data_IF_782392351863
#
_entry.id   IF_782392351863
#
_cell.length_a   1.000
_cell.length_b   1.000
_cell.length_c   1.000
_cell.angle_alpha   90.00
_cell.angle_beta   90.00
_cell.angle_gamma   90.00
#
_symmetry.space_group_name_H-M   'P 1'
#
loop_
_entity.id
_entity.type
_entity.pdbx_description
1 polymer ?
#
# COMPACT_ATOMS: atom_id res chain seq x y z
N UNK A 1 -6.19 34.31 -15.29
CA UNK A 1 -6.71 35.52 -14.22
C UNK A 1 -5.18 35.86 -13.63
N UNK A 2 -4.00 35.24 -14.07
CA UNK A 2 -2.44 35.18 -13.20
C UNK A 2 -2.67 34.59 -12.16
N UNK A 3 -3.09 33.69 -11.74
CA UNK A 3 -3.41 32.75 -10.35
C UNK A 3 -3.04 31.42 -10.54
N UNK A 4 -1.94 31.23 -9.52
CA UNK A 4 -1.80 30.07 -9.37
C UNK A 4 -3.28 29.45 -8.44
N UNK A 5 -4.03 28.07 -9.29
CA UNK A 5 -4.95 27.47 -8.39
C UNK A 5 -3.92 26.04 -8.04
N UNK A 6 -3.40 25.21 -8.05
CA UNK A 6 -2.89 24.08 -7.70
C UNK A 6 -2.66 23.58 -8.90
N UNK A 7 -2.80 22.02 -8.61
CA UNK A 7 -2.48 20.87 -9.32
C UNK A 7 -3.77 20.36 -9.96
N UNK A 8 -3.75 20.42 -11.10
CA UNK A 8 -4.79 19.77 -12.29
C UNK A 8 -4.68 18.78 -13.07
N UNK A 9 -5.50 18.57 -13.60
CA UNK A 9 -4.95 17.19 -14.62
C UNK A 9 -5.38 17.42 -15.58
N UNK A 10 -4.71 17.21 -16.85
CA UNK A 10 -5.36 16.87 -18.17
C UNK A 10 -4.97 16.34 -18.67
N UNK A 11 -5.77 15.80 -19.90
CA UNK A 11 -5.89 14.31 -20.98
C UNK A 11 -4.63 15.14 -22.09
N UNK A 12 -3.45 14.86 -22.29
CA UNK A 12 -2.26 15.36 -23.10
C UNK A 12 -2.16 14.46 -24.21
N UNK A 13 -2.69 14.27 -25.79
CA UNK A 13 -1.93 13.90 -26.78
C UNK A 13 -0.44 13.62 -26.56
N UNK A 14 0.13 12.67 -26.69
CA UNK A 14 1.95 12.92 -26.73
C UNK A 14 2.68 12.24 -27.63
N UNK A 15 1.80 11.16 -28.53
CA UNK A 15 2.60 10.60 -29.73
C UNK A 15 1.20 10.22 -30.75
N UNK A 16 1.65 10.63 -31.92
CA UNK A 16 0.28 9.98 -32.98
C UNK A 16 0.07 8.93 -32.80
N UNK A 17 -0.76 8.60 -32.87
CA UNK A 17 -1.31 7.04 -33.10
C UNK A 17 -0.89 5.72 -34.24
N UNK A 18 -0.64 6.83 -35.67
CA UNK A 18 -0.58 6.02 -36.52
C UNK A 18 0.87 5.69 -36.85
N UNK A 19 1.74 7.00 -36.30
CA UNK A 19 3.42 6.73 -36.78
C UNK A 19 3.72 6.69 -35.33
N UNK A 20 3.81 6.40 -34.16
CA UNK A 20 4.04 6.27 -32.91
C UNK A 20 4.77 7.42 -32.81
N UNK A 21 4.80 8.20 -33.45
CA UNK A 21 6.17 9.61 -33.11
C UNK A 21 5.94 10.70 -32.56
N UNK A 22 6.28 11.58 -31.04
CA UNK A 22 6.08 12.40 -30.46
C UNK A 22 5.55 13.25 -31.14
N UNK A 23 4.22 14.10 -31.07
CA UNK A 23 3.71 15.41 -31.53
C UNK A 23 5.20 16.43 -31.52
N UNK A 24 4.96 17.65 -32.06
CA UNK A 24 5.84 18.62 -31.96
C UNK A 24 5.80 19.32 -31.23
N UNK A 25 6.72 19.87 -30.57
CA UNK A 25 7.08 20.30 -28.89
C UNK A 25 6.62 19.34 -27.65
N UNK A 26 6.49 18.48 -28.21
CA UNK A 26 6.60 17.04 -27.31
C UNK A 26 7.87 16.37 -27.32
N UNK A 27 8.74 15.95 -26.10
CA UNK A 27 9.86 15.12 -26.10
C UNK A 27 9.36 13.94 -25.02
N UNK A 28 9.69 12.75 -25.33
CA UNK A 28 9.51 11.63 -24.51
C UNK A 28 10.84 10.84 -24.67
N UNK A 29 10.85 10.19 -24.08
CA UNK A 29 12.01 9.10 -24.04
C UNK A 29 11.99 7.98 -22.86
N UNK A 30 12.92 6.68 -22.52
CA UNK A 30 13.07 5.93 -21.73
C UNK A 30 14.00 6.41 -20.51
N UNK A 31 14.09 6.41 -19.26
CA UNK A 31 14.87 6.49 -18.34
C UNK A 31 16.21 5.31 -18.31
N UNK A 32 16.13 4.28 -18.75
CA UNK A 32 17.33 3.54 -18.46
C UNK A 32 16.72 2.35 -17.56
N UNK A 33 17.85 1.65 -17.96
CA UNK A 33 17.52 0.62 -16.83
C UNK A 33 17.43 0.60 -15.34
N UNK A 34 16.75 -0.26 -14.94
CA UNK A 34 16.52 0.19 -13.32
C UNK A 34 16.51 -1.20 -12.21
N UNK A 35 16.61 -0.92 -11.11
CA UNK A 35 17.10 -2.27 -10.03
C UNK A 35 15.94 -3.39 -10.87
N UNK A 36 14.71 -3.26 -10.51
CA UNK A 36 13.82 -4.49 -11.13
C UNK A 36 13.12 -3.82 -12.50
N UNK A 37 11.77 -4.26 -12.14
CA UNK A 37 10.77 -3.82 -13.20
C UNK A 37 10.78 -3.57 -14.66
N UNK A 38 12.66 -3.83 -15.20
CA UNK A 38 12.27 -3.35 -16.68
C UNK A 38 11.12 -4.11 -17.85
N UNK A 39 10.56 -4.68 -17.48
CA UNK A 39 9.51 -4.64 -18.55
C UNK A 39 8.22 -3.86 -18.60
N UNK A 40 9.12 -2.82 -17.59
CA UNK A 40 8.01 -1.31 -17.74
C UNK A 40 8.88 -0.45 -18.08
N UNK A 41 8.16 0.41 -19.20
CA UNK A 41 9.04 1.65 -19.79
C UNK A 41 8.63 2.76 -19.11
N UNK A 42 9.45 3.02 -18.19
CA UNK A 42 9.06 4.17 -17.16
C UNK A 42 10.29 5.47 -18.11
N UNK A 43 9.08 6.32 -18.74
CA UNK A 43 9.78 7.30 -19.41
C UNK A 43 9.91 8.71 -18.56
N UNK A 44 10.63 10.23 -19.56
CA UNK A 44 10.11 11.13 -19.55
C UNK A 44 8.85 11.39 -20.60
N UNK A 45 8.76 12.82 -19.93
CA UNK A 45 7.81 13.86 -20.58
C UNK A 45 8.30 15.64 -20.48
N UNK A 46 8.56 15.89 -21.38
CA UNK A 46 8.69 17.09 -22.11
C UNK A 46 7.65 18.21 -22.63
N UNK A 47 7.10 19.08 -22.30
CA UNK A 47 6.15 19.73 -23.35
C UNK A 47 7.18 21.03 -23.26
N UNK A 48 7.15 22.00 -24.30
CA UNK A 48 8.00 22.88 -24.88
C UNK A 48 6.68 23.85 -25.33
N UNK A 49 6.12 24.69 -24.83
CA UNK A 49 5.19 25.83 -25.39
C UNK A 49 3.82 24.73 -25.81
N UNK A 50 3.50 23.33 -25.24
CA UNK A 50 2.99 22.53 -26.26
C UNK A 50 1.34 23.38 -25.92
N UNK A 51 0.21 23.38 -27.16
CA UNK A 51 -0.97 23.47 -26.47
C UNK A 51 -1.98 22.46 -26.93
N UNK A 52 -2.93 22.53 -26.36
CA UNK A 52 -4.15 21.27 -26.03
C UNK A 52 -5.13 22.39 -25.86
N UNK A 53 -6.11 21.50 -26.16
CA UNK A 53 -7.84 22.03 -26.50
C UNK A 53 -8.54 22.50 -24.88
N UNK A 54 -9.04 23.50 -24.37
CA UNK A 54 -9.60 23.58 -22.79
C UNK A 54 -10.04 22.46 -21.93
N UNK A 55 -11.03 22.02 -23.44
CA UNK A 55 -11.76 20.69 -22.44
C UNK A 55 -11.49 19.66 -22.50
N UNK A 56 -9.69 19.50 -22.56
CA UNK A 56 -9.11 18.39 -21.87
C UNK A 56 -8.72 18.61 -20.74
N UNK A 57 -9.07 19.57 -19.85
CA UNK A 57 -9.20 19.82 -18.81
C UNK A 57 -9.99 18.58 -18.16
N UNK A 58 -9.22 18.14 -16.73
CA UNK A 58 -10.56 16.93 -16.27
C UNK A 58 -11.28 17.83 -15.09
N UNK A 59 -12.21 18.52 -15.20
CA UNK A 59 -12.55 19.48 -14.62
C UNK A 59 -13.82 19.24 -13.84
N UNK A 60 -14.17 17.83 -12.72
CA UNK A 60 -14.95 17.89 -12.28
C UNK A 60 -14.91 18.51 -10.81
N UNK A 61 -13.73 18.66 -10.71
CA UNK A 61 -13.07 19.53 -9.24
C UNK A 61 -12.79 20.90 -9.12
N UNK A 62 -12.61 21.33 -10.61
CA UNK A 62 -12.60 22.46 -10.88
C UNK A 62 -12.19 22.90 -12.62
N UNK A 63 -13.00 23.87 -13.40
CA UNK A 63 -12.91 24.47 -14.07
C UNK A 63 -12.55 25.45 -14.83
N UNK A 64 -12.34 25.69 -16.14
CA UNK A 64 -11.60 27.14 -16.55
C UNK A 64 -12.60 27.57 -17.64
N UNK A 65 -13.64 28.63 -17.66
CA UNK A 65 -14.31 29.10 -18.64
C UNK A 65 -13.37 29.51 -19.51
N UNK A 66 -13.86 29.85 -20.94
CA UNK A 66 -13.71 30.19 -22.27
C UNK A 66 -12.92 31.77 -22.33
N UNK A 67 -13.62 32.11 -20.86
CA UNK A 67 -12.98 33.98 -20.46
C UNK A 67 -11.75 33.37 -19.67
N UNK A 68 -11.12 32.20 -19.51
CA UNK A 68 -9.64 31.90 -18.31
C UNK A 68 -10.40 32.75 -16.95
N UNK A 69 -12.21 32.39 -16.53
CA UNK A 69 -12.08 32.43 -15.53
C UNK A 69 -11.80 31.77 -14.84
N UNK A 70 -11.19 30.81 -13.46
CA UNK A 70 -10.92 29.46 -12.73
C UNK A 70 -12.55 29.94 -11.65
N UNK A 71 -12.78 28.41 -12.02
CA UNK A 71 -14.88 28.24 -11.05
C UNK A 71 -14.16 27.00 -10.73
N UNK A 72 -14.66 26.27 -9.56
CA UNK A 72 -14.73 25.02 -9.03
C UNK A 72 -16.23 25.31 -7.73
N UNK A 73 -16.92 24.19 -7.50
CA UNK A 73 -18.14 23.58 -7.01
C UNK A 73 -17.89 23.20 -5.64
N UNK A 74 -16.37 23.03 -4.79
CA UNK A 74 -16.14 22.75 -3.64
C UNK A 74 -16.08 24.56 -3.53
N UNK A 75 -16.79 25.16 -2.41
CA UNK A 75 -16.62 26.68 -1.68
C UNK A 75 -15.02 26.38 -1.02
N UNK A 76 -14.78 25.27 -0.30
CA UNK A 76 -13.11 25.32 0.67
C UNK A 76 -12.76 24.27 -0.06
N UNK A 77 -11.29 24.67 -0.18
CA UNK A 77 -10.43 24.48 -0.57
C UNK A 77 -9.65 22.97 -0.25
N UNK A 78 -9.90 22.85 1.41
CA UNK A 78 -9.82 21.86 2.36
C UNK A 78 -10.66 20.13 1.87
N UNK A 79 -11.74 20.52 1.64
CA UNK A 79 -12.88 19.56 1.21
C UNK A 79 -12.30 19.15 -0.35
N UNK A 80 -12.30 20.10 -1.02
CA UNK A 80 -11.56 19.39 -2.64
C UNK A 80 -10.07 18.75 -2.53
N UNK A 81 -9.48 19.09 -1.52
CA UNK A 81 -8.25 18.27 -1.54
C UNK A 81 -8.87 16.73 -0.86
N UNK A 82 -9.33 16.68 0.57
CA UNK A 82 -9.89 15.49 1.12
C UNK A 82 -10.27 14.61 -0.23
N UNK A 83 -11.25 14.82 -0.98
CA UNK A 83 -11.76 13.84 -1.83
C UNK A 83 -11.37 13.78 -3.22
N UNK A 84 -10.02 14.32 -3.05
CA UNK A 84 -8.32 14.30 -4.21
C UNK A 84 -7.65 13.04 -3.70
N UNK A 85 -7.85 13.57 -2.14
CA UNK A 85 -6.58 12.76 -1.41
C UNK A 85 -7.07 11.06 -1.28
N UNK A 86 -8.42 10.98 -1.75
CA UNK A 86 -9.44 9.66 -1.48
C UNK A 86 -8.83 8.97 -2.81
N UNK A 87 -9.14 9.73 -4.10
CA UNK A 87 -8.50 9.33 -5.24
C UNK A 87 -7.55 8.93 -5.58
N UNK A 88 -6.00 9.46 -4.61
CA UNK A 88 -5.07 8.92 -4.67
C UNK A 88 -4.54 7.83 -3.84
N UNK A 89 -5.33 7.45 -3.20
CA UNK A 89 -5.58 6.45 -2.05
C UNK A 89 -5.41 5.12 -2.86
N UNK A 90 -6.10 4.68 -3.99
CA UNK A 90 -6.38 4.05 -4.92
C UNK A 90 -4.98 2.93 -5.06
N UNK A 91 -4.08 3.46 -5.77
CA UNK A 91 -2.89 2.95 -5.73
C UNK A 91 -2.38 2.02 -4.25
N UNK A 92 -2.03 3.07 -3.17
CA UNK A 92 -1.53 2.65 -2.16
C UNK A 92 -2.60 1.27 -1.56
N UNK A 93 -3.54 1.08 -1.97
CA UNK A 93 -4.67 0.56 -1.78
C UNK A 93 -4.02 -0.92 -2.18
N UNK A 94 -3.77 -0.67 -3.78
CA UNK A 94 -3.66 -1.92 -4.83
C UNK A 94 -2.55 -2.44 -4.22
N UNK A 95 -0.91 -1.99 -3.70
CA UNK A 95 0.50 -1.81 -3.30
C UNK A 95 0.17 -3.05 -2.01
N UNK A 96 -0.69 -2.92 -1.43
CA UNK A 96 -1.28 -3.74 0.17
C UNK A 96 -1.68 -4.79 -0.85
N UNK A 97 -1.98 -5.28 -1.40
CA UNK A 97 -2.98 -6.43 -2.35
C UNK A 97 -0.98 -6.98 -2.95
N UNK A 98 -0.59 -6.34 -3.70
CA UNK A 98 0.77 -6.57 -4.55
C UNK A 98 1.75 -7.40 -3.59
N UNK A 99 1.66 -7.06 -2.30
CA UNK A 99 2.98 -7.36 -1.19
C UNK A 99 2.58 -8.49 -0.43
N UNK A 100 1.31 -8.63 -0.79
CA UNK A 100 0.54 -10.15 -0.30
C UNK A 100 0.82 -11.02 -1.44
N UNK A 101 0.90 -10.77 -2.47
CA UNK A 101 0.88 -11.24 -3.65
C UNK A 101 2.81 -12.08 -3.69
N UNK A 102 3.32 -10.91 -3.48
CA UNK A 102 4.87 -10.82 -3.11
C UNK A 102 5.07 -11.96 -2.21
N UNK A 103 4.72 -11.73 -0.60
CA UNK A 103 5.06 -12.87 0.41
C UNK A 103 4.14 -14.03 -0.33
N UNK A 104 2.90 -14.19 -0.87
CA UNK A 104 2.29 -15.48 -0.63
C UNK A 104 3.44 -16.52 -1.95
N UNK A 105 4.31 -15.70 -2.79
CA UNK A 105 5.59 -16.21 -3.54
C UNK A 105 6.63 -17.02 -2.59
N UNK A 106 7.32 -15.81 -2.22
CA UNK A 106 8.57 -15.97 -1.94
C UNK A 106 8.53 -16.55 -0.32
N UNK A 107 7.63 -16.75 0.47
CA UNK A 107 7.54 -17.79 1.88
C UNK A 107 7.35 -19.35 1.38
N UNK A 108 6.85 -19.48 0.29
CA UNK A 108 6.18 -20.92 0.09
C UNK A 108 7.60 -21.28 -0.82
N UNK A 109 8.11 -20.43 -1.13
CA UNK A 109 9.77 -20.83 -1.42
C UNK A 109 10.77 -21.33 -0.77
N UNK A 110 11.05 -20.48 0.42
CA UNK A 110 11.79 -20.54 1.36
C UNK A 110 11.00 -21.65 2.01
N UNK A 111 10.10 -21.82 2.68
CA UNK A 111 9.79 -23.04 3.40
C UNK A 111 9.69 -24.51 2.92
N UNK A 112 9.21 -24.56 1.75
CA UNK A 112 9.59 -25.99 0.90
C UNK A 112 10.87 -26.32 0.51
N UNK A 113 11.75 -25.42 0.20
CA UNK A 113 13.12 -25.41 0.21
C UNK A 113 13.78 -25.92 1.56
N UNK A 114 13.50 -25.22 2.72
CA UNK A 114 13.91 -25.78 4.03
C UNK A 114 13.36 -27.10 4.32
N UNK A 115 12.30 -27.21 3.66
CA UNK A 115 11.66 -28.91 4.60
C UNK A 115 12.21 -30.21 3.69
N UNK A 116 13.04 -29.49 2.25
CA UNK A 116 14.03 -30.76 1.48
C UNK A 116 15.28 -30.74 2.06
N UNK A 117 15.31 -29.32 2.22
CA UNK A 117 16.93 -29.04 2.59
C UNK A 117 17.54 -29.91 3.89
N UNK A 118 18.50 -30.82 4.03
CA UNK A 118 19.09 -31.18 4.66
C UNK A 118 20.32 -30.81 5.65
N UNK A 119 20.79 -30.19 6.52
CA UNK A 119 22.23 -29.87 6.77
C UNK A 119 22.00 -30.03 8.61
N UNK A 120 23.59 -30.73 8.92
CA UNK A 120 23.78 -31.01 10.32
C UNK A 120 22.76 -32.04 10.93
N UNK A 121 23.18 -32.53 12.11
CA UNK A 121 21.71 -33.31 12.66
C UNK A 121 22.57 -33.74 13.68
N UNK A 122 21.91 -34.28 14.91
CA UNK A 122 22.23 -34.83 15.89
C UNK A 122 23.03 -36.39 15.84
N UNK A 123 22.59 -36.92 14.83
CA UNK A 123 23.67 -37.92 13.96
C UNK A 123 24.06 -37.91 13.13
N UNK A 124 26.00 -38.26 13.29
CA UNK A 124 26.42 -38.02 12.11
C UNK A 124 25.74 -38.32 10.23
N UNK A 125 24.97 -39.34 10.29
CA UNK A 125 24.65 -40.05 9.24
C UNK A 125 22.92 -39.47 8.71
N UNK A 126 22.96 -38.97 9.40
CA UNK A 126 21.32 -38.49 9.61
C UNK A 126 20.64 -37.08 9.99
N UNK A 127 21.00 -35.85 8.53
CA UNK A 127 20.98 -34.80 8.59
C UNK A 127 19.24 -34.76 8.57
N UNK A 128 18.80 -34.02 9.64
CA UNK A 128 17.42 -32.90 9.98
C UNK A 128 17.39 -32.02 8.47
N UNK A 129 16.16 -32.05 8.27
CA UNK A 129 15.61 -30.96 7.48
C UNK A 129 16.19 -29.27 8.02
N UNK A 130 16.37 -28.30 7.93
CA UNK A 130 16.82 -27.28 8.14
C UNK A 130 15.63 -26.25 8.62
N UNK A 131 13.82 -26.53 8.16
CA UNK A 131 13.52 -26.19 8.47
C UNK A 131 12.65 -26.75 10.12
N UNK A 132 13.51 -27.86 10.54
CA UNK A 132 13.23 -28.15 12.10
C UNK A 132 14.14 -27.93 13.00
N UNK A 133 14.80 -27.05 12.48
CA UNK A 133 15.66 -26.14 13.41
C UNK A 133 15.04 -24.62 13.70
N UNK A 134 14.53 -24.74 15.49
CA UNK A 134 13.99 -23.39 15.70
C UNK A 134 14.02 -21.99 14.89
N UNK A 135 15.48 -21.68 14.94
CA UNK A 135 16.06 -20.39 14.55
C UNK A 135 15.47 -20.49 13.11
N UNK A 136 15.46 -21.26 11.95
CA UNK A 136 14.58 -21.86 10.71
C UNK A 136 12.98 -21.49 10.56
N UNK A 137 12.32 -21.80 11.69
CA UNK A 137 11.25 -21.34 12.06
C UNK A 137 10.59 -20.36 11.98
N UNK A 138 11.80 -19.42 13.38
CA UNK A 138 11.13 -18.19 13.94
C UNK A 138 11.85 -17.29 12.95
N UNK A 139 12.62 -17.40 11.64
CA UNK A 139 12.98 -16.94 10.51
C UNK A 139 11.61 -16.54 9.68
N UNK A 140 10.82 -17.59 9.37
CA UNK A 140 9.92 -17.67 8.35
C UNK A 140 8.79 -17.88 8.92
N UNK A 141 8.68 -18.44 10.16
CA UNK A 141 6.78 -18.48 10.31
C UNK A 141 6.16 -17.32 11.14
N UNK A 142 7.01 -16.11 11.46
CA UNK A 142 6.29 -14.87 11.34
C UNK A 142 5.45 -14.04 10.00
N UNK A 143 6.90 -14.22 9.24
CA UNK A 143 6.05 -13.68 8.03
C UNK A 143 5.38 -14.28 7.70
N UNK A 144 5.14 -15.55 7.21
CA UNK A 144 3.96 -16.35 7.17
C UNK A 144 2.70 -16.28 7.91
N UNK A 145 2.62 -15.63 9.14
CA UNK A 145 1.71 -15.72 9.51
C UNK A 145 0.97 -13.47 9.69
N UNK A 146 2.10 -12.97 9.37
CA UNK A 146 2.07 -11.66 8.85
C UNK A 146 1.64 -11.70 7.35
N UNK A 147 1.25 -12.81 6.72
CA UNK A 147 0.93 -12.65 5.47
C UNK A 147 -0.55 -12.56 5.34
N UNK A 148 -0.95 -13.85 6.26
CA UNK A 148 -2.32 -14.05 6.50
C UNK A 148 -3.27 -12.84 7.13
N UNK A 149 -2.27 -12.36 8.11
CA UNK A 149 -3.01 -10.96 8.46
C UNK A 149 -3.27 -9.77 7.60
N UNK A 150 -2.09 -10.15 6.83
CA UNK A 150 -2.38 -8.40 5.46
C UNK A 150 -2.72 -9.09 4.79
N UNK A 151 -3.01 -10.13 4.68
CA UNK A 151 -4.32 -10.87 3.37
C UNK A 151 -5.55 -10.57 3.84
N UNK A 152 -5.93 -10.53 5.08
CA UNK A 152 -7.38 -10.90 5.17
C UNK A 152 -8.01 -9.01 5.30
N UNK A 153 -6.32 -8.44 6.05
CA UNK A 153 -6.60 -6.85 6.32
C UNK A 153 -7.17 -6.20 4.73
N UNK A 154 -6.22 -6.69 3.63
CA UNK A 154 -5.96 -6.31 2.13
C UNK A 154 -7.89 -6.42 1.66
N UNK A 155 -8.05 -7.83 1.89
CA UNK A 155 -9.19 -8.26 1.13
C UNK A 155 -10.37 -7.07 1.42
N UNK A 156 -10.48 -7.06 3.07
CA UNK A 156 -11.27 -6.16 3.73
C UNK A 156 -11.11 -4.38 3.45
N UNK A 157 -9.76 -4.47 2.60
CA UNK A 157 -9.63 -3.22 2.56
C UNK A 157 -9.95 -2.75 1.47
N UNK A 158 -9.61 -3.42 0.13
CA UNK A 158 -10.29 -3.36 -0.95
C UNK A 158 -11.63 -3.35 -1.24
N UNK A 159 -12.22 -4.13 -0.25
CA UNK A 159 -13.95 -4.17 -0.29
C UNK A 159 -14.27 -3.18 -0.10
N UNK A 160 -13.97 -2.58 1.22
CA UNK A 160 -14.64 -1.19 1.10
C UNK A 160 -14.15 -0.04 0.61
N UNK A 161 -12.74 -0.22 -0.36
CA UNK A 161 -12.24 1.19 -0.84
C UNK A 161 -13.52 0.75 -1.85
N UNK A 162 -13.36 -0.28 -2.99
CA UNK A 162 -14.92 -0.19 -3.55
C UNK A 162 -15.78 0.03 -3.44
N UNK A 163 -16.57 -0.40 -2.71
CA UNK A 163 -18.09 0.64 -2.25
C UNK A 163 -17.76 1.88 -1.88
N UNK A 164 -15.98 2.50 -1.50
CA UNK A 164 -16.28 3.87 -1.80
C UNK A 164 -15.94 4.97 -2.84
N UNK A 165 -15.86 4.03 -3.85
CA UNK A 165 -15.14 4.56 -5.41
C UNK A 165 -16.87 4.45 -6.08
N UNK A 166 -17.96 3.30 -5.54
CA UNK A 166 -18.98 3.69 -5.77
C UNK A 166 -19.84 4.81 -5.81
N UNK A 167 -19.77 5.08 -4.30
CA UNK A 167 -20.20 6.62 -3.95
C UNK A 167 -19.75 7.55 -4.48
N UNK A 168 -18.92 7.53 -4.95
CA UNK A 168 -18.06 8.49 -5.80
C UNK A 168 -18.78 9.14 -7.05
N UNK A 169 -18.59 7.80 -7.80
CA UNK A 169 -19.90 7.69 -9.01
C UNK A 169 -20.66 8.44 -8.62
N UNK A 170 -21.71 7.60 -7.86
CA UNK A 170 -23.53 8.13 -7.69
C UNK A 170 -23.20 9.39 -7.15
N UNK A 171 -22.23 9.91 -6.42
CA UNK A 171 -22.37 11.81 -6.32
C UNK A 171 -23.64 11.62 -5.13
N UNK A 172 -23.52 10.82 -4.14
CA UNK A 172 -24.31 10.53 -2.41
C UNK A 172 -23.68 11.11 -1.79
N UNK A 173 -24.56 12.03 -1.14
CA UNK A 173 -23.58 12.59 0.02
C UNK A 173 -22.59 13.09 0.26
N UNK A 174 -22.19 14.31 -0.44
CA UNK A 174 -20.45 14.68 -0.20
C UNK A 174 -19.94 14.82 0.87
N UNK A 175 -20.37 15.09 1.94
CA UNK A 175 -19.88 15.09 3.34
C UNK A 175 -19.41 14.17 3.76
N UNK A 176 -20.30 12.75 3.93
CA UNK A 176 -19.91 11.53 3.65
C UNK A 176 -18.68 11.24 2.76
N UNK A 177 -18.83 11.15 1.78
CA UNK A 177 -17.82 10.87 0.82
C UNK A 177 -16.35 11.68 1.46
N UNK A 178 -16.16 12.93 1.40
CA UNK A 178 -15.20 13.66 1.90
C UNK A 178 -14.49 13.02 3.26
N UNK A 179 -15.22 12.72 4.42
CA UNK A 179 -14.83 11.83 5.15
C UNK A 179 -14.23 10.81 5.35
N UNK A 180 -14.70 9.93 4.65
CA UNK A 180 -14.36 8.71 3.91
C UNK A 180 -13.19 8.78 3.46
N UNK A 181 -13.21 9.10 2.49
CA UNK A 181 -11.93 10.10 1.74
C UNK A 181 -10.44 10.20 1.99
N UNK A 182 -10.92 10.91 3.05
CA UNK A 182 -9.82 11.50 4.35
C UNK A 182 -9.55 9.87 5.24
N UNK A 183 -10.47 9.17 5.55
CA UNK A 183 -9.71 8.47 6.26
C UNK A 183 -9.08 7.15 5.42
N UNK A 184 -9.89 6.83 4.59
CA UNK A 184 -9.06 5.57 3.55
C UNK A 184 -7.64 6.51 3.01
N UNK A 185 -7.37 7.60 2.95
CA UNK A 185 -6.22 8.16 2.90
C UNK A 185 -5.02 7.95 4.27
N UNK A 186 -5.87 8.26 4.88
CA UNK A 186 -4.73 7.83 6.80
C UNK A 186 -4.71 6.25 6.23
N UNK A 187 -5.52 5.77 6.72
CA UNK A 187 -5.27 3.94 6.41
C UNK A 187 -4.10 3.60 5.40
N UNK A 188 -4.70 3.87 4.29
CA UNK A 188 -3.62 3.51 3.09
C UNK A 188 -2.39 4.23 2.88
N UNK A 189 -1.80 5.60 3.78
CA UNK A 189 -1.26 5.91 4.50
C UNK A 189 0.05 5.37 5.54
N UNK A 190 -1.01 4.18 5.99
CA UNK A 190 0.05 4.12 7.21
C UNK A 190 0.21 2.19 7.06
N UNK A 191 -1.17 1.53 5.67
CA UNK A 191 -0.64 0.32 5.39
C UNK A 191 0.29 -0.19 4.62
N UNK A 192 0.11 0.98 3.57
CA UNK A 192 1.00 0.59 2.38
C UNK A 192 2.67 0.42 3.11
N UNK A 193 3.02 1.48 3.60
CA UNK A 193 4.30 1.71 4.20
C UNK A 193 4.67 -0.09 5.14
N UNK A 194 3.74 -0.20 6.01
CA UNK A 194 3.68 -1.67 6.75
C UNK A 194 3.79 -2.92 6.13
N UNK A 195 2.86 -3.03 4.65
CA UNK A 195 3.07 -4.03 4.21
C UNK A 195 4.61 -4.30 3.38
N UNK A 196 4.45 -2.75 2.63
CA UNK A 196 6.02 -2.74 1.90
C UNK A 196 7.22 -3.25 2.68
N UNK A 197 7.36 -2.47 3.75
CA UNK A 197 8.53 -3.17 4.42
C UNK A 197 8.44 -4.29 5.28
N UNK A 198 7.51 -4.91 5.63
CA UNK A 198 7.34 -6.30 5.99
C UNK A 198 7.66 -7.39 4.61
N UNK A 199 6.93 -6.85 3.50
CA UNK A 199 7.15 -8.09 2.45
C UNK A 199 8.80 -7.51 1.93
N UNK A 200 9.55 -6.40 1.80
CA UNK A 200 10.65 -6.31 1.67
C UNK A 200 11.33 -6.92 2.71
N UNK A 201 11.15 -7.42 3.58
CA UNK A 201 12.24 -7.91 4.94
C UNK A 201 11.95 -9.24 4.99
N UNK A 202 11.05 -9.97 4.56
CA UNK A 202 10.25 -11.36 4.79
C UNK A 202 10.79 -11.99 3.34
N UNK A 203 11.11 -10.90 1.82
CA UNK A 203 11.78 -11.60 1.00
C UNK A 203 13.14 -11.32 0.88
N UNK A 204 14.19 -11.20 2.08
CA UNK A 204 14.96 -10.85 1.98
C UNK A 204 15.65 -11.93 3.12
N UNK A 205 14.61 -12.29 4.13
CA UNK A 205 15.04 -13.55 4.99
C UNK A 205 14.78 -14.72 4.34
N UNK A 206 13.82 -15.04 3.30
CA UNK A 206 13.71 -15.75 2.32
C UNK A 206 14.45 -16.42 1.48
N UNK A 207 15.35 -15.83 0.87
CA UNK A 207 16.23 -15.86 -0.29
C UNK A 207 17.99 -16.28 1.01
N UNK A 208 17.96 -15.45 2.24
CA UNK A 208 19.45 -15.72 3.64
C UNK A 208 18.88 -17.29 3.95
N UNK A 209 17.39 -17.71 4.14
CA UNK A 209 17.10 -19.03 4.51
C UNK A 209 17.17 -20.22 3.68
N UNK A 210 17.24 -19.45 2.40
CA UNK A 210 17.87 -20.74 1.41
C UNK A 210 19.32 -20.62 1.43
N UNK A 211 20.04 -20.15 1.84
CA UNK A 211 21.67 -20.34 1.95
C UNK A 211 21.99 -19.74 0.43
N UNK A 212 23.39 -20.41 -0.02
CA UNK A 212 23.77 -19.66 -0.99
C UNK A 212 23.08 -20.41 -2.03
N UNK A 213 22.05 -21.25 -2.50
CA UNK A 213 21.16 -21.95 -3.16
C UNK A 213 19.87 -20.80 -3.65
N UNK A 214 20.00 -19.93 -2.21
CA UNK A 214 18.91 -18.52 -2.80
C UNK A 214 19.41 -17.56 -3.52
N UNK A 215 20.67 -17.32 -3.60
CA UNK A 215 21.46 -16.47 -4.27
C UNK A 215 21.15 -16.46 -6.12
N UNK A 216 21.04 -17.79 -6.09
CA UNK A 216 21.17 -18.23 -7.67
C UNK A 216 19.67 -17.27 -8.28
N UNK A 217 19.79 -17.33 -9.55
CA UNK A 217 18.92 -16.54 -10.42
C UNK A 217 17.51 -17.41 -11.13
N UNK A 218 17.92 -18.85 -10.49
CA UNK A 218 16.62 -19.98 -10.71
C UNK A 218 15.72 -20.16 -9.85
N UNK A 219 16.49 -19.64 -8.28
CA UNK A 219 15.38 -19.21 -6.58
C UNK A 219 14.68 -18.11 -7.21
N UNK A 220 14.79 -17.47 -7.87
CA UNK A 220 13.89 -15.93 -8.66
C UNK A 220 13.85 -15.53 -7.07
N UNK A 221 13.98 -15.14 -5.68
CA UNK A 221 14.06 -14.42 -4.22
C UNK A 221 14.42 -13.18 -5.00
N UNK A 222 15.93 -13.00 -5.43
CA UNK A 222 16.60 -11.71 -5.96
C UNK A 222 15.88 -10.94 -7.06
N UNK A 223 15.02 -11.46 -7.99
CA UNK A 223 13.86 -10.50 -8.50
C UNK A 223 12.85 -9.97 -7.98
N UNK A 224 12.35 -10.75 -7.26
CA UNK A 224 11.31 -10.81 -6.56
C UNK A 224 11.70 -9.47 -5.39
N UNK A 225 12.90 -9.57 -4.63
CA UNK A 225 13.25 -8.49 -3.93
C UNK A 225 12.75 -7.31 -4.98
N UNK A 226 13.81 -7.02 -5.68
CA UNK A 226 14.30 -6.34 -6.58
C UNK A 226 13.16 -5.20 -7.30
N UNK A 227 11.73 -5.99 -7.80
CA UNK A 227 10.88 -5.72 -8.29
C UNK A 227 9.96 -5.42 -6.95
N UNK A 228 9.84 -5.68 -6.15
CA UNK A 228 9.53 -5.87 -4.79
C UNK A 228 9.71 -3.91 -4.38
N UNK A 229 11.00 -3.61 -4.22
CA UNK A 229 11.94 -2.46 -3.87
C UNK A 229 11.22 -1.28 -4.15
N UNK A 230 10.79 -0.80 -5.73
CA UNK A 230 9.70 0.00 -5.49
C UNK A 230 8.73 0.70 -5.23
N UNK A 231 8.13 -0.84 -4.45
CA UNK A 231 6.75 -0.71 -3.78
C UNK A 231 6.56 0.17 -2.64
N UNK A 232 8.27 0.02 -1.99
CA UNK A 232 8.28 1.12 -1.01
C UNK A 232 8.57 2.69 -1.09
N UNK A 233 8.70 3.21 -2.16
CA UNK A 233 9.02 4.41 -2.85
C UNK A 233 7.74 4.42 -3.43
N UNK A 234 7.28 4.36 -4.30
CA UNK A 234 6.05 4.67 -4.95
C UNK A 234 4.76 5.02 -4.75
N UNK A 235 3.55 5.35 -5.47
CA UNK A 235 2.83 6.26 -4.24
C UNK A 235 2.75 6.87 -3.30
N UNK A 236 3.89 7.25 -2.75
CA UNK A 236 4.58 8.08 -1.77
C UNK A 236 5.59 7.08 -0.86
N UNK A 237 6.55 7.78 -0.17
CA UNK A 237 7.87 7.45 0.29
C UNK A 237 7.05 6.81 1.79
N UNK A 238 7.58 5.69 1.67
CA UNK A 238 7.01 5.31 3.03
C UNK A 238 7.08 6.40 4.33
N UNK A 239 8.03 6.81 4.56
CA UNK A 239 8.53 7.78 5.65
C UNK A 239 7.53 8.90 5.80
N UNK A 240 7.46 9.11 4.66
CA UNK A 240 6.50 10.31 4.25
C UNK A 240 4.93 9.90 4.37
N UNK A 241 4.64 8.63 4.33
CA UNK A 241 3.25 8.58 4.54
C UNK A 241 2.60 8.30 6.07
N UNK A 242 3.91 7.94 6.44
CA UNK A 242 4.04 7.57 7.99
C UNK A 242 4.04 8.90 8.77
N UNK A 243 4.34 9.96 8.40
CA UNK A 243 3.94 11.49 9.18
C UNK A 243 2.36 11.58 8.70
N UNK A 244 2.05 11.83 7.39
CA UNK A 244 0.89 11.75 7.01
C UNK A 244 -0.63 10.95 8.28
N UNK A 245 0.20 9.59 8.38
CA UNK A 245 -1.05 9.54 9.80
C UNK A 245 -1.01 9.74 10.39
N UNK A 246 0.67 9.83 11.33
CA UNK A 246 0.76 10.67 12.87
C UNK A 246 0.70 12.16 12.80
N UNK A 247 0.45 12.55 11.98
CA UNK A 247 -0.22 13.88 11.76
C UNK A 247 -1.51 14.03 12.08
N UNK A 248 -2.31 13.32 11.40
CA UNK A 248 -3.46 13.41 11.56
C UNK A 248 -3.99 12.50 12.84
N UNK A 249 -3.71 11.71 13.34
CA UNK A 249 -3.98 11.01 14.82
C UNK A 249 -3.37 12.18 16.03
N UNK A 250 -2.16 12.75 15.56
CA UNK A 250 -2.05 13.84 16.59
C UNK A 250 -3.34 14.97 16.77
N UNK A 251 -3.66 15.37 15.35
CA UNK A 251 -4.74 16.33 15.41
C UNK A 251 -5.90 15.96 16.26
N UNK A 252 -6.22 14.51 15.95
CA UNK A 252 -7.43 14.58 16.53
C UNK A 252 -6.85 13.85 18.09
N UNK A 253 -6.17 13.64 18.18
CA UNK A 253 -5.79 13.44 20.10
C UNK A 253 -5.89 15.03 20.89
N UNK A 254 -4.83 15.90 20.26
CA UNK A 254 -5.14 17.44 20.36
C UNK A 254 -6.32 17.71 20.88
N UNK A 255 -7.63 17.60 20.28
CA UNK A 255 -8.87 17.76 20.54
C UNK A 255 -9.79 16.36 20.95
N UNK A 256 -8.99 15.26 21.49
CA UNK A 256 -9.74 14.28 22.52
C UNK A 256 -10.46 14.63 23.06
N UNK A 257 -11.06 16.29 23.22
CA UNK A 257 -11.95 16.66 24.74
C UNK A 257 -13.18 17.01 23.63
N UNK A 258 -13.30 17.25 22.99
CA UNK A 258 -14.63 17.53 21.46
C UNK A 258 -15.33 15.64 21.68
N UNK A 259 -16.57 16.27 21.62
CA UNK A 259 -17.75 15.60 21.51
C UNK A 259 -17.21 15.06 19.73
N UNK A 260 -17.30 13.50 19.61
CA UNK A 260 -17.59 12.37 18.51
C UNK A 260 -16.24 12.64 17.79
N UNK A 261 -14.89 13.10 18.23
CA UNK A 261 -14.04 13.61 17.52
C UNK A 261 -13.10 12.11 17.19
N UNK A 262 -13.23 11.30 17.66
CA UNK A 262 -12.80 9.71 17.61
C UNK A 262 -13.93 8.65 16.29
N UNK A 263 -15.37 9.53 15.95
CA UNK A 263 -16.33 9.19 15.44
C UNK A 263 -15.93 9.21 14.19
N UNK A 264 -15.15 8.38 13.81
CA UNK A 264 -14.88 8.38 11.74
C UNK A 264 -15.95 7.14 10.93
N UNK A 265 -15.90 7.40 9.86
CA UNK A 265 -17.36 6.70 9.25
C UNK A 265 -16.61 5.20 8.80
N UNK A 266 -15.20 4.59 9.06
CA UNK A 266 -14.98 3.64 9.08
C UNK A 266 -14.24 3.03 10.56
N UNK A 267 -14.26 3.92 11.45
CA UNK A 267 -14.03 3.61 13.32
C UNK A 267 -12.81 3.57 13.46
N UNK A 268 -11.72 3.69 12.33
CA UNK A 268 -11.05 2.87 12.31
C UNK A 268 -9.69 3.53 13.57
N UNK A 269 -10.26 4.91 13.99
CA UNK A 269 -9.90 5.39 15.20
C UNK A 269 -10.63 5.29 16.48
N UNK A 270 -11.95 4.22 16.56
CA UNK A 270 -12.59 4.54 17.90
C UNK A 270 -12.60 3.84 18.84
N UNK A 271 -11.14 2.99 18.84
CA UNK A 271 -10.74 2.73 19.45
C UNK A 271 -9.68 3.57 20.65
N UNK A 272 -9.61 5.15 20.15
CA UNK A 272 -9.03 5.63 21.40
C UNK A 272 -10.14 6.61 22.20
N UNK A 273 -11.34 6.30 22.00
CA UNK A 273 -12.46 7.01 22.82
C UNK A 273 -12.13 6.16 24.15
N UNK A 274 -11.69 4.82 24.22
CA UNK A 274 -11.43 3.87 25.55
C UNK A 274 -9.85 4.05 25.88
N UNK A 275 -8.96 5.44 25.01
CA UNK A 275 -7.63 5.07 24.97
C UNK A 275 -7.08 4.67 27.21
N UNK A 276 -7.45 5.02 27.87
CA UNK A 276 -7.74 5.03 29.17
C UNK A 276 -7.54 3.49 29.83
N UNK A 277 -8.89 2.98 30.02
CA UNK A 277 -9.41 1.65 29.82
C UNK A 277 -8.24 0.36 29.07
N UNK A 278 -8.21 0.92 27.84
CA UNK A 278 -6.94 0.37 27.19
C UNK A 278 -5.43 0.56 27.64
N UNK A 279 -4.94 1.00 28.55
CA UNK A 279 -3.96 1.54 28.71
C UNK A 279 -3.86 0.72 30.24
N UNK A 280 -4.94 0.54 31.02
CA UNK A 280 -5.06 -0.39 32.20
C UNK A 280 -5.21 -1.44 32.24
N UNK A 281 -5.41 -2.23 30.50
CA UNK A 281 -5.13 -3.74 30.46
C UNK A 281 -3.78 -3.84 30.21
N UNK A 282 -3.80 -5.55 30.72
CA UNK A 282 -2.21 -6.04 29.97
C UNK A 282 -2.60 -7.39 29.91
N UNK A 283 -1.70 -7.75 28.88
CA UNK A 283 -1.60 -8.95 28.10
C UNK A 283 -1.27 -10.02 28.55
N UNK A 284 -2.11 -11.79 29.60
CA UNK A 284 -1.44 -11.99 29.71
C UNK A 284 -1.62 -13.80 29.14
N UNK A 285 -2.32 -13.47 28.05
CA UNK A 285 -2.55 -14.87 27.17
C UNK A 285 -1.20 -15.58 27.34
N UNK A 286 -0.69 -16.77 27.16
CA UNK A 286 -0.06 -17.92 27.67
C UNK A 286 -0.04 -18.85 26.48
N UNK A 287 -1.66 -18.92 25.84
CA UNK A 287 -1.76 -20.31 25.31
C UNK A 287 -2.48 -19.74 24.35
N UNK A 288 -2.59 -20.57 22.71
CA UNK A 288 -3.72 -20.06 21.87
C UNK A 288 -5.04 -20.32 22.57
N UNK A 289 -5.40 -21.22 23.27
CA UNK A 289 -6.53 -21.65 24.10
C UNK A 289 -7.01 -20.25 25.02
N UNK A 290 -6.35 -19.66 25.71
CA UNK A 290 -6.65 -18.80 26.33
C UNK A 290 -7.07 -17.43 25.48
N UNK A 291 -6.81 -17.41 24.31
CA UNK A 291 -6.90 -16.07 23.06
C UNK A 291 -8.29 -16.99 22.39
N UNK A 292 -8.65 -17.97 21.91
CA UNK A 292 -9.36 -18.58 21.07
C UNK A 292 -10.57 -18.53 21.93
N UNK A 293 -10.42 -19.05 23.14
CA UNK A 293 -11.57 -20.36 23.80
C UNK A 293 -11.66 -21.56 23.37
N UNK A 294 -10.77 -22.10 22.12
CA UNK A 294 -10.71 -23.16 21.77
C UNK A 294 -9.88 -24.36 22.06
N UNK A 295 -9.92 -25.65 22.17
CA UNK A 295 -9.14 -26.68 22.71
C UNK A 295 -7.54 -27.00 21.84
N UNK A 296 -6.51 -27.13 22.02
CA UNK A 296 -5.52 -27.29 20.71
C UNK A 296 -5.69 -28.50 19.53
N UNK A 297 -6.79 -29.13 20.29
CA UNK A 297 -7.26 -30.06 19.38
C UNK A 297 -7.16 -29.66 18.04
N UNK A 298 -8.74 -29.03 18.28
CA UNK A 298 -9.13 -28.29 17.02
C UNK A 298 -8.90 -27.61 16.27
N UNK A 299 -7.94 -26.79 16.34
CA UNK A 299 -7.02 -25.40 15.72
C UNK A 299 -6.11 -26.78 14.84
N UNK A 300 -5.57 -28.06 14.98
CA UNK A 300 -4.89 -28.58 13.88
C UNK A 300 -5.64 -29.49 12.81
N UNK A 301 -7.07 -29.01 12.56
CA UNK A 301 -7.85 -29.65 11.58
C UNK A 301 -8.85 -28.69 10.28
N UNK A 302 -8.10 -27.71 10.89
CA UNK A 302 -8.60 -26.01 9.94
C UNK A 302 -7.16 -25.55 9.54
#
# INVERSE_FOLDING_TARGET
DGKDHGLHAFVTPIRDPRTLCPFPGVSVGDMGEKAGLNGVDNGFVIFDKYRIPRENLLNKGGDVTPEGKYVSPFKDSNKRFGAALGMLSQGRVSIVSICVAYLSKALPIAIRYSAVRRQFGVEADKELPVLEYQLQQWRLFPYLAATFAIKNFSDNLCKEFGKFQIQIMTNENKDEVAGLGTEFHVISSAAKPLAGWITRDAIQECREACGGHGYLKCAGLSDLRNDHDANCTYEGDNNVLQQQTSNWLVSLWARKHEQDVFSTPLGSVAFLAHHTEILDTTWTARAIVEITGMPSAELADQ
#
